data_IF_275155918492
#
_entry.id   IF_275155918492
#
_cell.length_a   1.000
_cell.length_b   1.000
_cell.length_c   1.000
_cell.angle_alpha   90.00
_cell.angle_beta   90.00
_cell.angle_gamma   90.00
#
_symmetry.space_group_name_H-M   'P 1'
#
loop_
_entity.id
_entity.type
_entity.pdbx_description
1 polymer ?
#
# COMPACT_ATOMS: atom_id res chain seq x y z
N UNK A 1 -10.02 -0.71 10.40
CA UNK A 1 -8.52 -0.95 9.39
C UNK A 1 -8.19 -2.10 8.94
N UNK A 2 -8.43 -3.27 10.05
CA UNK A 2 -7.96 -4.69 9.80
C UNK A 2 -8.43 -5.25 9.12
N UNK A 3 -9.54 -5.46 8.18
CA UNK A 3 -10.37 -6.27 7.03
C UNK A 3 -10.86 -5.51 5.55
N UNK A 4 -9.20 -4.99 5.58
CA UNK A 4 -8.97 -4.64 4.08
C UNK A 4 -7.40 -5.27 3.64
N UNK A 5 -7.91 -6.19 2.27
CA UNK A 5 -7.35 -6.71 1.79
C UNK A 5 -5.63 -6.08 1.09
N UNK A 6 -6.13 -4.84 0.93
CA UNK A 6 -5.30 -4.18 -0.06
C UNK A 6 -4.96 -2.61 0.52
N UNK A 7 -3.70 -2.34 0.21
CA UNK A 7 -3.06 -1.18 0.25
C UNK A 7 -3.49 -0.19 -1.30
N UNK A 8 -3.81 0.86 -1.38
CA UNK A 8 -3.23 1.22 -2.51
C UNK A 8 -2.72 3.11 -2.81
N UNK A 9 -2.03 3.50 -2.94
CA UNK A 9 -1.43 4.64 -3.21
C UNK A 9 -0.90 5.27 -5.06
N UNK A 10 -1.53 6.78 -5.15
CA UNK A 10 -1.03 7.20 -6.28
C UNK A 10 0.68 7.95 -6.10
N UNK A 11 1.23 8.14 -4.87
CA UNK A 11 2.36 8.96 -4.77
C UNK A 11 3.55 7.92 -4.98
N UNK A 12 4.41 7.92 -5.34
CA UNK A 12 6.15 7.47 -6.09
C UNK A 12 6.87 7.11 -5.15
N UNK A 13 6.91 8.18 -4.44
CA UNK A 13 7.71 8.20 -3.13
C UNK A 13 6.88 7.20 -2.16
N UNK A 14 5.64 7.20 -1.30
CA UNK A 14 5.16 6.19 -0.94
C UNK A 14 5.03 4.91 -1.58
N UNK A 15 5.30 4.56 -2.72
CA UNK A 15 5.18 3.24 -3.23
C UNK A 15 7.15 2.59 -2.74
N UNK A 16 7.81 3.65 -3.33
CA UNK A 16 9.14 3.04 -2.65
C UNK A 16 9.72 2.56 -1.42
N UNK A 17 8.74 3.44 -0.56
CA UNK A 17 8.66 3.29 0.83
C UNK A 17 7.87 2.01 0.96
N UNK A 18 6.98 1.53 0.55
CA UNK A 18 6.31 0.39 1.18
C UNK A 18 6.83 -0.63 0.13
N UNK A 19 7.69 -0.74 -0.96
CA UNK A 19 8.62 -1.78 -0.91
C UNK A 19 9.74 -2.32 -0.32
N UNK A 20 10.39 -1.21 0.06
CA UNK A 20 11.56 -1.25 1.23
C UNK A 20 10.97 -1.57 2.69
N UNK A 21 9.68 -1.61 2.40
CA UNK A 21 9.08 -2.13 4.14
C UNK A 21 8.37 -3.60 3.65
N UNK A 22 8.80 -4.09 2.55
CA UNK A 22 8.55 -5.82 2.04
C UNK A 22 7.49 -5.82 1.36
N UNK A 23 6.21 -4.79 1.24
CA UNK A 23 4.82 -5.16 0.33
C UNK A 23 5.00 -5.26 -0.51
N UNK A 24 4.54 -6.61 -0.89
CA UNK A 24 4.06 -7.28 -2.03
C UNK A 24 3.56 -5.94 -2.91
N UNK A 25 4.17 -5.94 -3.91
CA UNK A 25 3.30 -5.46 -5.03
C UNK A 25 2.02 -5.69 -6.01
N UNK A 26 1.43 -5.14 -6.63
CA UNK A 26 0.68 -6.22 -7.23
C UNK A 26 0.41 -5.44 -8.61
N UNK A 27 0.50 -5.97 -9.99
CA UNK A 27 0.45 -5.53 -10.64
C UNK A 27 -0.94 -4.75 -11.23
N UNK A 28 -0.78 -3.16 -11.71
CA UNK A 28 -2.14 -2.38 -11.89
C UNK A 28 -2.15 -1.65 -12.83
N UNK A 29 -3.31 -1.14 -13.37
CA UNK A 29 -2.70 0.18 -14.77
C UNK A 29 -2.47 0.89 -14.10
N UNK A 30 -1.13 2.04 -15.30
CA UNK A 30 -0.52 3.02 -15.03
C UNK A 30 -0.66 4.15 -14.05
N UNK A 31 -1.90 4.09 -13.64
CA UNK A 31 -2.42 5.19 -12.35
C UNK A 31 -2.56 5.20 -11.25
N UNK A 32 -1.93 3.97 -10.64
CA UNK A 32 -1.96 3.35 -8.98
C UNK A 32 -1.12 2.91 -8.85
N UNK A 33 -0.54 2.58 -7.30
CA UNK A 33 0.24 1.24 -7.02
C UNK A 33 -0.68 0.90 -6.20
N UNK A 34 -0.83 -0.82 -6.31
CA UNK A 34 -1.56 -1.50 -5.02
C UNK A 34 -0.77 -2.44 -4.17
N UNK A 35 -0.76 -2.77 -3.31
CA UNK A 35 -0.26 -3.75 -2.78
C UNK A 35 -0.95 -4.31 -1.44
N UNK A 36 -0.75 -6.06 -1.34
CA UNK A 36 -1.45 -6.47 -0.47
C UNK A 36 -1.36 -6.09 0.97
N UNK A 37 -2.13 -5.66 1.66
CA UNK A 37 -2.05 -5.95 3.08
C UNK A 37 -1.91 -6.66 3.91
N UNK A 38 -0.19 -6.75 4.39
CA UNK A 38 0.01 -7.70 5.20
C UNK A 38 0.20 -6.74 6.84
N UNK A 39 -1.16 -7.65 7.66
CA UNK A 39 -1.20 -6.83 8.92
C UNK A 39 -0.03 -7.17 9.88
N UNK A 40 1.26 -7.81 9.21
CA UNK A 40 2.27 -8.09 10.15
C UNK A 40 2.82 -6.45 10.20
N UNK A 41 2.40 -5.32 9.10
CA UNK A 41 3.44 -4.56 8.84
C UNK A 41 2.40 -2.91 9.48
N UNK A 42 3.65 -2.83 10.25
CA UNK A 42 3.00 -1.68 11.34
C UNK A 42 3.76 -0.68 11.13
N UNK A 43 2.57 0.64 10.14
CA UNK A 43 3.24 1.81 9.94
C UNK A 43 3.62 3.05 10.95
N UNK A 44 3.72 2.78 12.25
CA UNK A 44 3.43 3.84 13.15
C UNK A 44 4.91 4.05 13.54
N UNK A 45 5.65 3.18 13.27
CA UNK A 45 7.58 3.24 13.39
C UNK A 45 8.47 3.93 12.08
N UNK A 46 7.26 3.73 10.79
CA UNK A 46 8.01 3.91 9.53
C UNK A 46 7.89 5.64 8.88
N UNK A 47 9.04 6.00 8.11
CA UNK A 47 8.58 6.87 7.82
C UNK A 47 7.17 7.49 6.36
N UNK A 48 6.68 6.38 6.40
CA UNK A 48 5.49 6.21 5.57
C UNK A 48 4.40 7.05 5.79
N UNK A 49 4.51 8.17 5.06
CA UNK A 49 2.89 9.23 5.22
C UNK A 49 1.53 8.41 4.89
N UNK A 50 0.70 7.77 6.05
CA UNK A 50 -0.65 6.81 6.13
C UNK A 50 -1.50 7.76 5.37
N UNK A 51 -1.42 9.03 5.60
CA UNK A 51 -2.12 10.09 4.94
C UNK A 51 -2.41 9.58 3.52
N UNK A 52 -1.44 9.19 2.47
CA UNK A 52 -1.14 8.81 1.35
C UNK A 52 -2.00 7.72 0.84
N UNK A 53 -2.53 6.64 2.02
CA UNK A 53 -2.85 5.26 1.38
C UNK A 53 -4.47 5.00 1.76
N UNK A 54 -4.15 4.52 0.65
CA UNK A 54 -5.62 3.85 0.97
C UNK A 54 -6.19 2.56 0.58
N UNK A 55 -7.05 2.14 1.71
CA UNK A 55 -7.33 0.71 1.96
C UNK A 55 -8.69 0.07 1.29
N UNK A 56 -8.49 -0.84 0.96
CA UNK A 56 -9.79 -1.79 0.38
C UNK A 56 -9.59 -2.87 -0.06
N UNK A 57 -11.10 -3.65 -0.22
CA UNK A 57 -11.35 -4.82 -0.29
C UNK A 57 -11.23 -5.38 -1.52
N UNK A 58 -10.95 -4.36 -2.59
CA UNK A 58 -11.65 -4.47 -4.16
C UNK A 58 -10.14 -4.58 -4.87
N UNK A 59 -9.45 -5.37 -5.46
CA UNK A 59 -8.48 -5.42 -6.52
C UNK A 59 -9.08 -4.47 -7.90
N UNK A 60 -8.46 -3.44 -7.97
CA UNK A 60 -8.45 -2.65 -9.05
C UNK A 60 -7.26 -3.06 -10.89
N UNK A 61 -7.92 -3.93 -10.91
CA UNK A 61 -7.26 -4.79 -11.95
C UNK A 61 -7.04 -4.05 -13.31
#
# INVERSE_FOLDING_TARGET
>A
MKDKKFIFTYDKKTREQLIMLGLIEVQTPAHFYMFVNDFKINFTDSEVDVSKLKFTNIMCV
#
